data_IF_209117326380
#
_entry.id   IF_209117326380
#
_cell.length_a   1.000
_cell.length_b   1.000
_cell.length_c   1.000
_cell.angle_alpha   90.00
_cell.angle_beta   90.00
_cell.angle_gamma   90.00
#
_symmetry.space_group_name_H-M   'P 1'
#
loop_
_entity.id
_entity.type
_entity.pdbx_description
1 polymer ?
#
# COMPACT_ATOMS: atom_id res chain seq x y z
N UNK A 1 -5.13 24.38 19.46
CA UNK A 1 -5.50 24.37 18.19
C UNK A 1 -4.73 23.09 18.12
N UNK A 2 -5.58 21.56 17.90
CA UNK A 2 -5.01 20.65 17.72
C UNK A 2 -4.45 20.57 15.91
N UNK A 3 -3.76 19.74 15.83
CA UNK A 3 -3.15 19.54 14.91
C UNK A 3 -3.49 18.90 13.90
N UNK A 4 -4.93 19.05 12.77
CA UNK A 4 -5.90 18.18 12.09
C UNK A 4 -4.50 17.52 11.13
N UNK A 5 -3.54 17.26 11.53
CA UNK A 5 -2.78 16.55 10.63
C UNK A 5 -2.73 15.04 11.32
N UNK A 6 -2.81 15.37 12.51
CA UNK A 6 -2.66 14.00 13.64
C UNK A 6 -3.83 13.13 13.60
N UNK A 7 -5.14 13.87 14.23
CA UNK A 7 -6.07 13.39 13.90
C UNK A 7 -6.52 12.41 12.30
N UNK A 8 -6.08 13.09 11.36
CA UNK A 8 -6.32 12.26 10.05
C UNK A 8 -5.30 11.42 9.75
N UNK A 9 -4.48 11.09 10.06
CA UNK A 9 -3.60 9.98 10.41
C UNK A 9 -3.70 8.62 11.06
N UNK A 10 -4.38 9.21 12.45
CA UNK A 10 -4.87 8.11 13.29
C UNK A 10 -6.51 7.65 13.15
N UNK A 11 -7.04 8.26 11.69
CA UNK A 11 -8.08 7.67 10.81
C UNK A 11 -7.75 6.59 10.55
N UNK A 12 -6.64 6.76 9.40
CA UNK A 12 -5.89 5.92 8.45
C UNK A 12 -5.40 4.82 9.05
N UNK A 13 -4.87 5.20 10.12
CA UNK A 13 -4.28 3.58 10.75
C UNK A 13 -5.11 2.67 11.33
N UNK A 14 -6.75 3.70 12.53
CA UNK A 14 -7.31 2.80 12.56
C UNK A 14 -8.61 1.90 11.01
N UNK A 15 -8.63 2.92 10.24
CA UNK A 15 -9.20 2.27 8.96
C UNK A 15 -8.64 1.36 8.19
N UNK A 16 -7.04 1.30 8.33
CA UNK A 16 -6.03 0.42 7.89
C UNK A 16 -6.26 -0.58 8.63
N UNK A 17 -6.33 -0.59 9.80
CA UNK A 17 -6.47 -2.01 11.18
C UNK A 17 -7.54 -2.71 10.94
N UNK A 18 -8.66 -2.20 10.48
CA UNK A 18 -9.92 -2.62 10.11
C UNK A 18 -10.50 -3.51 8.85
N UNK A 19 -10.00 -2.50 7.81
CA UNK A 19 -9.58 -3.83 6.62
C UNK A 19 -9.12 -4.71 6.46
N UNK A 20 -7.45 -4.25 7.48
CA UNK A 20 -6.70 -5.74 7.77
C UNK A 20 -7.86 -6.87 8.66
N UNK A 21 -7.88 -6.39 9.09
CA UNK A 21 -8.65 -7.68 10.36
C UNK A 21 -10.10 -8.32 10.02
N UNK A 22 -11.04 -7.25 9.14
CA UNK A 22 -11.89 -7.83 8.59
C UNK A 22 -12.36 -7.87 7.39
N UNK A 23 -11.52 -8.20 6.46
CA UNK A 23 -11.58 -7.90 4.86
C UNK A 23 -9.78 -8.85 4.40
N UNK A 24 -8.95 -8.33 4.97
CA UNK A 24 -7.64 -8.88 4.65
C UNK A 24 -7.22 -10.21 5.02
N UNK A 25 -8.35 -10.64 6.26
CA UNK A 25 -7.73 -12.27 7.01
C UNK A 25 -6.88 -12.06 8.20
N UNK A 26 -6.54 -10.70 8.66
CA UNK A 26 -5.32 -10.17 9.34
C UNK A 26 -3.93 -10.52 8.98
N UNK A 27 -3.80 -10.48 7.54
CA UNK A 27 -2.51 -10.08 6.68
C UNK A 27 -2.56 -8.21 6.66
N UNK A 28 -0.73 -8.23 7.36
CA UNK A 28 -0.08 -6.80 7.08
C UNK A 28 -0.26 -6.03 5.82
N UNK A 29 -0.44 -6.68 4.75
CA UNK A 29 -0.09 -6.20 3.20
C UNK A 29 -1.06 -6.63 2.44
N UNK A 30 -1.44 -5.93 1.59
CA UNK A 30 -1.96 -6.25 0.42
C UNK A 30 -1.29 -5.53 -1.22
N UNK A 31 -1.11 -6.64 -1.64
CA UNK A 31 -0.30 -6.19 -3.20
C UNK A 31 -1.92 -5.91 -4.40
N UNK A 32 -1.77 -4.92 -5.30
CA UNK A 32 -2.43 -4.91 -5.93
C UNK A 32 -1.91 -4.95 -7.06
N UNK A 33 -2.07 -5.81 -8.27
CA UNK A 33 -0.95 -6.06 -9.47
C UNK A 33 -1.87 -5.61 -10.78
N UNK A 34 -1.34 -5.27 -11.59
CA UNK A 34 -2.03 -4.70 -12.61
C UNK A 34 -1.07 -5.41 -14.15
N UNK A 35 -1.09 -5.63 -15.53
CA UNK A 35 0.36 -5.79 -16.18
C UNK A 35 1.42 -5.26 -16.30
N UNK A 36 1.36 -3.62 -15.90
CA UNK A 36 2.16 -3.00 -15.80
C UNK A 36 2.83 -2.33 -14.54
N UNK A 37 1.92 -2.63 -13.85
CA UNK A 37 1.96 -1.75 -12.56
C UNK A 37 1.33 -2.69 -10.89
N UNK A 38 2.45 -2.51 -9.70
CA UNK A 38 2.18 -3.32 -8.51
C UNK A 38 1.99 -2.21 -7.64
N UNK A 39 1.30 -2.32 -6.82
CA UNK A 39 1.14 -1.44 -5.59
C UNK A 39 1.28 -2.47 -4.55
N UNK A 40 2.16 -2.28 -3.36
CA UNK A 40 2.04 -2.74 -2.35
C UNK A 40 1.39 -1.82 -1.17
N UNK A 41 0.21 -2.10 -0.65
CA UNK A 41 -0.24 -1.18 0.60
C UNK A 41 -0.18 -1.80 1.99
N UNK A 42 0.94 -1.09 3.33
CA UNK A 42 1.01 -2.31 4.30
C UNK A 42 0.19 -1.18 5.50
N UNK A 43 -0.68 -1.75 5.58
CA UNK A 43 -1.91 -1.89 6.17
C UNK A 43 -1.94 -1.84 8.00
N UNK A 44 -0.70 -2.34 8.29
CA UNK A 44 0.06 -2.30 9.78
C UNK A 44 1.42 -1.46 10.34
N UNK A 45 2.15 -2.05 9.56
CA UNK A 45 3.85 -1.33 9.30
C UNK A 45 4.44 -1.41 10.49
N UNK A 46 5.80 -1.17 10.29
CA UNK A 46 6.11 -0.44 11.39
C UNK A 46 6.78 0.87 10.85
N UNK A 47 7.23 1.80 11.32
CA UNK A 47 7.35 3.07 11.13
C UNK A 47 8.72 2.95 10.04
N UNK A 48 8.42 3.67 8.88
CA UNK A 48 9.30 3.50 7.87
C UNK A 48 10.32 4.48 8.13
N UNK A 49 11.73 4.23 8.29
CA UNK A 49 12.58 5.22 7.76
C UNK A 49 12.86 5.82 5.98
N UNK A 50 12.44 6.96 5.59
CA UNK A 50 12.56 7.35 4.58
C UNK A 50 14.13 8.25 4.18
N UNK A 51 14.92 7.57 4.05
CA UNK A 51 16.58 7.67 4.24
C UNK A 51 16.48 8.90 3.15
N UNK A 52 16.03 9.13 1.94
CA UNK A 52 16.43 9.68 1.08
C UNK A 52 15.83 11.27 1.42
N UNK A 53 14.80 11.42 1.98
CA UNK A 53 13.75 12.56 2.91
C UNK A 53 14.34 12.91 4.23
N UNK A 54 15.08 11.93 4.99
CA UNK A 54 15.25 12.17 6.05
C UNK A 54 14.03 11.72 7.22
N UNK A 55 13.04 11.03 6.47
CA UNK A 55 11.57 11.07 6.79
C UNK A 55 11.03 10.23 7.62
N UNK A 56 10.68 9.86 8.86
CA UNK A 56 9.78 8.95 9.21
C UNK A 56 8.80 8.92 9.26
N UNK A 57 8.16 7.88 8.16
CA UNK A 57 6.54 7.65 7.84
C UNK A 57 6.18 6.90 8.86
N UNK A 58 5.43 7.56 10.01
CA UNK A 58 4.69 6.60 11.16
C UNK A 58 3.00 5.80 9.93
N UNK A 59 2.96 4.39 10.39
CA UNK A 59 2.11 3.77 9.68
C UNK A 59 0.44 4.52 9.20
N UNK A 60 0.37 4.15 8.26
CA UNK A 60 0.47 2.94 7.22
C UNK A 60 0.57 3.59 5.68
N UNK A 61 1.55 2.92 5.03
CA UNK A 61 2.00 3.38 3.82
C UNK A 61 2.21 2.31 2.22
N UNK A 62 2.30 3.22 1.26
CA UNK A 62 2.40 2.48 0.20
C UNK A 62 3.61 2.75 -0.67
N UNK A 63 3.68 1.73 -1.67
CA UNK A 63 4.80 1.36 -2.30
C UNK A 63 4.59 0.64 -3.62
N UNK A 64 5.01 1.98 -4.51
CA UNK A 64 4.86 1.77 -6.06
C UNK A 64 5.66 0.66 -6.66
N UNK A 65 5.78 -0.09 -7.91
CA UNK A 65 6.11 -0.75 -8.72
C UNK A 65 6.05 -0.94 -10.02
N UNK A 66 7.36 -1.06 -11.04
CA UNK A 66 7.10 -0.68 -12.62
C UNK A 66 7.82 -1.45 -12.97
N UNK A 67 6.94 -2.54 -14.06
CA UNK A 67 7.83 -3.90 -14.47
C UNK A 67 8.98 -3.10 -15.22
N UNK A 68 10.29 -3.54 -15.25
CA UNK A 68 10.90 -3.26 -16.53
C UNK A 68 10.96 -5.04 -16.72
N UNK A 69 10.86 -4.61 -18.29
CA UNK A 69 11.17 -5.81 -19.39
C UNK A 69 12.88 -6.03 -19.56
N UNK A 70 13.23 -6.97 -19.68
CA UNK A 70 14.67 -6.64 -20.59
C UNK A 70 14.30 -6.58 -21.69
N UNK A 71 15.04 -5.48 -22.43
CA UNK A 71 15.15 -5.39 -23.46
C UNK A 71 16.00 -6.20 -24.93
N UNK A 72 16.97 -7.14 -24.09
CA UNK A 72 17.54 -8.23 -24.76
C UNK A 72 16.83 -9.67 -24.51
N UNK A 73 15.88 -9.14 -23.80
CA UNK A 73 15.14 -10.67 -23.71
C UNK A 73 13.89 -10.27 -22.97
N UNK A 74 12.75 -10.47 -23.56
CA UNK A 74 11.53 -9.96 -23.14
C UNK A 74 10.77 -10.62 -22.30
N UNK A 75 11.58 -12.16 -22.09
CA UNK A 75 10.56 -12.87 -21.00
C UNK A 75 11.04 -12.78 -19.67
N UNK A 76 12.15 -12.07 -19.51
CA UNK A 76 12.70 -12.00 -18.06
C UNK A 76 12.09 -10.26 -17.57
N UNK A 77 11.65 -10.00 -16.78
CA UNK A 77 10.61 -9.06 -16.41
C UNK A 77 11.19 -8.77 -14.63
N UNK A 78 11.35 -7.47 -14.30
CA UNK A 78 11.74 -7.08 -12.79
C UNK A 78 10.85 -6.14 -12.59
N UNK A 79 10.22 -6.44 -11.49
CA UNK A 79 9.52 -5.45 -10.56
C UNK A 79 10.28 -4.11 -9.95
N UNK A 80 10.59 -3.08 -9.99
CA UNK A 80 11.67 -2.20 -9.77
C UNK A 80 10.60 -1.51 -8.73
N UNK A 81 10.84 -0.67 -7.39
CA UNK A 81 10.19 0.65 -6.98
C UNK A 81 10.05 1.76 -7.87
N UNK A 82 9.46 2.18 -7.90
CA UNK A 82 9.12 3.48 -8.40
C UNK A 82 8.83 4.70 -7.57
N UNK A 83 10.20 5.19 -7.08
CA UNK A 83 9.83 6.38 -6.26
C UNK A 83 9.98 5.94 -4.96
N UNK A 84 9.53 6.85 -3.72
CA UNK A 84 9.84 6.41 -2.35
C UNK A 84 8.38 5.80 -1.93
N UNK A 85 8.90 5.20 -0.69
CA UNK A 85 7.60 4.87 0.01
C UNK A 85 6.84 6.01 0.76
N UNK A 86 5.58 6.06 0.29
CA UNK A 86 4.35 6.91 0.39
C UNK A 86 3.39 6.68 1.88
N UNK A 87 3.43 7.87 2.46
CA UNK A 87 2.00 7.27 3.35
C UNK A 87 0.78 7.12 2.48
N UNK A 88 -0.35 6.31 2.83
CA UNK A 88 -1.82 5.97 2.76
C UNK A 88 -2.70 7.23 3.33
N UNK A 89 -3.41 7.44 2.05
CA UNK A 89 -4.05 8.29 2.30
C UNK A 89 -5.67 7.53 2.22
N UNK A 90 -6.72 8.17 2.38
CA UNK A 90 -8.18 7.71 2.57
C UNK A 90 -8.51 6.90 1.21
N UNK A 91 -8.03 7.48 0.13
CA UNK A 91 -8.31 7.12 -1.36
C UNK A 91 -7.75 5.98 -1.46
N UNK A 92 -6.51 5.52 -0.74
CA UNK A 92 -5.71 4.61 -1.07
C UNK A 92 -6.32 2.86 -0.36
N UNK A 93 -7.29 3.48 0.96
CA UNK A 93 -7.63 2.56 2.06
C UNK A 93 -9.01 2.24 0.77
N UNK A 94 -10.19 3.19 0.12
CA UNK A 94 -11.27 3.12 -0.30
C UNK A 94 -10.40 1.84 -1.79
N UNK A 95 -9.48 2.35 -2.42
CA UNK A 95 -8.90 1.22 -3.28
C UNK A 95 -8.70 -0.22 -2.90
N UNK A 96 -8.39 -0.09 -1.67
CA UNK A 96 -7.54 -1.65 -0.84
C UNK A 96 -8.96 -2.39 -0.35
N UNK A 97 -10.18 -1.59 0.08
CA UNK A 97 -11.28 -2.25 0.78
C UNK A 97 -12.08 -2.67 -0.76
N UNK A 98 -12.57 -2.16 -1.60
CA UNK A 98 -12.94 -2.51 -2.87
C UNK A 98 -12.08 -3.86 -3.26
N UNK A 99 -10.89 -3.38 -3.65
CA UNK A 99 -10.57 -4.46 -4.19
C UNK A 99 -10.30 -6.14 -3.22
N UNK A 100 -10.12 -6.12 -1.97
CA UNK A 100 -10.92 -6.93 -1.06
C UNK A 100 -12.02 -7.58 -1.01
N UNK A 101 -12.99 -6.68 -1.26
CA UNK A 101 -14.38 -7.20 -0.77
C UNK A 101 -14.61 -7.69 -2.67
N UNK A 102 -14.27 -7.22 -3.84
CA UNK A 102 -14.30 -7.65 -5.02
C UNK A 102 -13.52 -9.51 -5.13
N UNK A 103 -12.35 -9.32 -4.46
CA UNK A 103 -11.56 -10.80 -4.51
C UNK A 103 -12.18 -11.82 -3.80
N UNK A 104 -12.80 -11.47 -2.54
CA UNK A 104 -13.60 -12.06 -1.63
C UNK A 104 -15.08 -12.90 -2.74
N UNK A 105 -15.71 -11.61 -3.19
CA UNK A 105 -16.99 -12.35 -4.58
C UNK A 105 -16.36 -13.66 -5.32
N UNK A 106 -15.00 -13.32 -5.95
CA UNK A 106 -15.02 -14.06 -6.71
C UNK A 106 -14.01 -15.65 -6.50
N UNK A 107 -13.43 -15.65 -5.30
CA UNK A 107 -13.37 -16.73 -4.38
C UNK A 107 -14.35 -17.83 -3.66
N UNK A 108 -15.97 -17.07 -4.17
CA UNK A 108 -16.92 -17.75 -3.59
C UNK A 108 -17.99 -18.09 -4.96
#
# INVERSE_FOLDING_TARGET
MGDESQDNQEDIKRRAKEIKNKLNGGKNSVTIETDNRRIRYDLDGKAHHEKPLDKKIDTPHKVKYVRNVNPKNPTLSNWSKKGGVKPMSHEDLDIVEDYLKNKKKKDK
#
